data_IF_877972458890
#
_entry.id   IF_877972458890
#
_cell.length_a   1.000
_cell.length_b   1.000
_cell.length_c   1.000
_cell.angle_alpha   90.00
_cell.angle_beta   90.00
_cell.angle_gamma   90.00
#
_symmetry.space_group_name_H-M   'P 1'
#
loop_
_entity.id
_entity.type
_entity.pdbx_description
1 polymer ?
#
# COMPACT_ATOMS: atom_id res chain seq x y z
N UNK A 1 -12.13 6.97 -37.02
CA UNK A 1 -12.97 7.38 -36.20
C UNK A 1 -12.59 5.90 -34.87
N UNK A 2 -12.10 5.73 -34.17
CA UNK A 2 -11.83 5.17 -33.40
C UNK A 2 -12.90 5.11 -32.12
N UNK A 3 -13.94 4.18 -32.32
CA UNK A 3 -14.91 3.75 -31.19
C UNK A 3 -14.38 3.23 -30.16
N UNK A 4 -14.35 4.78 -29.09
CA UNK A 4 -14.11 4.16 -27.76
C UNK A 4 -14.96 3.93 -27.27
N UNK A 5 -14.96 2.48 -27.17
CA UNK A 5 -15.98 1.45 -25.76
C UNK A 5 -16.02 1.53 -24.61
N UNK A 6 -17.06 2.86 -24.25
CA UNK A 6 -17.52 3.00 -22.68
C UNK A 6 -17.43 1.42 -21.98
N UNK A 7 -16.78 1.06 -21.50
CA UNK A 7 -16.70 0.07 -20.47
C UNK A 7 -17.56 0.50 -19.40
N UNK A 8 -18.47 0.00 -18.97
CA UNK A 8 -19.31 -0.06 -17.79
C UNK A 8 -17.92 0.20 -16.78
N UNK A 9 -17.85 0.87 -15.82
CA UNK A 9 -17.25 1.20 -14.52
C UNK A 9 -17.58 -0.62 -13.97
N UNK A 10 -16.74 -0.95 -13.38
CA UNK A 10 -16.81 -2.37 -12.70
C UNK A 10 -17.92 -1.69 -12.02
N UNK A 11 -18.74 -2.86 -11.45
CA UNK A 11 -19.53 -2.53 -9.77
C UNK A 11 -18.26 -3.20 -8.71
N UNK A 12 -18.84 -2.54 -7.64
CA UNK A 12 -17.67 -2.31 -6.71
C UNK A 12 -18.12 -3.81 -6.09
N UNK A 13 -16.94 -5.07 -5.49
CA UNK A 13 -17.14 -6.33 -5.14
C UNK A 13 -17.76 -6.20 -3.55
N UNK A 14 -18.99 -7.08 -3.60
CA UNK A 14 -19.98 -6.86 -2.03
C UNK A 14 -19.74 -8.68 -1.16
N UNK A 15 -19.14 -9.23 -2.10
CA UNK A 15 -19.27 -11.21 -1.74
C UNK A 15 -17.89 -10.41 -0.88
N UNK A 16 -18.05 -10.86 0.85
CA UNK A 16 -17.48 -11.01 1.64
C UNK A 16 -16.17 -11.71 2.13
N UNK A 17 -16.49 -13.27 1.14
CA UNK A 17 -15.38 -13.90 0.90
C UNK A 17 -14.52 -13.73 -0.27
N UNK A 18 -14.71 -13.42 -1.43
CA UNK A 18 -14.26 -12.77 -2.58
C UNK A 18 -13.38 -11.62 -2.29
N UNK A 19 -13.79 -10.71 -1.15
CA UNK A 19 -13.05 -9.38 -0.80
C UNK A 19 -11.89 -9.69 0.22
N UNK A 20 -12.03 -10.52 1.37
CA UNK A 20 -11.47 -11.00 2.16
C UNK A 20 -9.80 -11.77 1.42
N UNK A 21 -10.51 -12.71 0.67
CA UNK A 21 -9.51 -13.50 -0.17
C UNK A 21 -8.41 -12.72 -1.22
N UNK A 22 -9.09 -11.92 -1.50
CA UNK A 22 -8.85 -10.78 -3.13
C UNK A 22 -7.99 -9.99 -1.93
N UNK A 23 -7.91 -9.63 -1.09
CA UNK A 23 -6.66 -8.86 -0.87
C UNK A 23 -5.44 -8.48 -0.93
N UNK A 24 -4.82 -7.21 -1.23
CA UNK A 24 -3.92 -7.13 -1.34
C UNK A 24 -2.94 -7.69 -0.07
N UNK A 25 -2.04 -8.50 -0.16
CA UNK A 25 -1.07 -8.44 0.98
C UNK A 25 0.35 -8.15 1.60
N UNK A 26 1.13 -7.51 -0.05
CA UNK A 26 1.72 -6.56 0.12
C UNK A 26 2.20 -5.07 -0.41
N UNK A 27 2.63 -4.50 0.07
CA UNK A 27 2.61 -2.81 -0.28
C UNK A 27 3.75 -2.42 -0.46
N UNK A 28 4.23 -1.58 -0.99
CA UNK A 28 5.55 -0.96 -1.49
C UNK A 28 5.40 0.86 -1.11
N UNK A 29 5.93 1.25 -0.01
CA UNK A 29 6.07 2.96 -0.24
C UNK A 29 7.49 2.94 -0.72
N UNK A 30 7.02 4.07 -1.57
CA UNK A 30 8.70 4.87 -2.25
C UNK A 30 8.53 6.15 -2.01
N UNK A 31 9.70 6.89 -1.05
CA UNK A 31 10.02 7.81 -0.69
C UNK A 31 10.34 8.63 -2.03
N UNK A 32 10.09 9.93 -2.22
CA UNK A 32 10.38 10.53 -3.14
C UNK A 32 11.28 12.34 -2.49
N UNK A 33 12.55 12.77 -3.25
CA UNK A 33 13.25 13.69 -2.89
C UNK A 33 13.89 14.23 -3.88
N UNK A 34 13.90 15.70 -4.22
CA UNK A 34 14.92 16.22 -5.31
C UNK A 34 16.43 16.04 -4.93
N UNK A 35 16.99 14.92 -5.55
CA UNK A 35 18.99 14.83 -5.68
C UNK A 35 19.62 16.27 -5.38
N UNK A 36 18.74 17.45 -5.97
CA UNK A 36 19.48 18.85 -5.87
C UNK A 36 19.40 19.51 -4.50
N UNK A 37 18.44 18.81 -4.07
CA UNK A 37 18.23 19.82 -2.49
C UNK A 37 19.14 18.78 -1.47
N UNK A 38 20.18 18.95 -0.85
CA UNK A 38 21.04 18.65 0.05
C UNK A 38 19.64 18.36 1.22
N UNK A 39 18.54 19.34 1.48
CA UNK A 39 17.46 18.92 2.84
C UNK A 39 16.82 17.94 2.42
N UNK A 40 16.13 17.73 1.27
CA UNK A 40 15.07 16.78 1.30
C UNK A 40 15.73 15.43 1.13
N UNK A 41 17.10 15.14 0.66
CA UNK A 41 18.51 14.08 0.79
C UNK A 41 18.37 13.87 2.44
N UNK A 42 18.68 14.99 3.26
CA UNK A 42 18.88 14.14 4.73
C UNK A 42 17.84 14.01 5.43
N UNK A 43 16.60 14.89 4.89
CA UNK A 43 15.13 14.62 5.42
C UNK A 43 14.44 12.94 4.74
N UNK A 44 14.91 12.62 4.05
CA UNK A 44 14.68 11.25 3.42
C UNK A 44 15.22 10.30 3.93
N UNK A 45 16.44 10.19 3.97
CA UNK A 45 17.77 8.98 5.14
C UNK A 45 17.53 9.26 6.21
N UNK A 46 17.16 10.57 6.81
CA UNK A 46 16.52 10.58 8.54
C UNK A 46 15.42 9.55 8.37
N UNK A 47 14.65 9.77 7.67
CA UNK A 47 13.35 9.53 7.70
C UNK A 47 13.51 7.52 7.65
N UNK A 48 14.23 6.79 6.63
CA UNK A 48 14.25 5.83 6.46
C UNK A 48 15.45 5.38 7.57
N UNK A 49 16.35 5.81 8.26
CA UNK A 49 16.95 5.46 9.44
C UNK A 49 16.05 5.17 10.76
N UNK A 50 14.82 6.24 10.95
CA UNK A 50 14.08 6.12 11.43
C UNK A 50 12.78 5.00 11.45
N UNK A 51 12.31 4.43 10.49
CA UNK A 51 11.86 3.25 10.18
C UNK A 51 12.85 2.17 10.58
N UNK A 52 14.13 2.14 10.22
CA UNK A 52 15.20 1.24 10.67
C UNK A 52 14.78 0.76 12.37
N UNK A 53 14.99 2.16 13.19
CA UNK A 53 14.88 1.87 14.53
C UNK A 53 13.67 1.53 14.83
N UNK A 54 12.45 2.04 14.38
CA UNK A 54 11.25 1.95 15.01
C UNK A 54 11.02 -0.01 14.27
N UNK A 55 10.98 -0.06 13.16
CA UNK A 55 11.42 -2.14 12.72
C UNK A 55 11.92 -2.58 13.91
N UNK A 56 13.01 -2.57 14.31
CA UNK A 56 14.21 -2.92 15.08
C UNK A 56 13.39 -3.17 16.84
N UNK A 57 12.89 -1.83 17.33
CA UNK A 57 12.33 -1.40 18.29
C UNK A 57 10.63 -2.09 18.17
N UNK A 58 10.26 -2.88 17.26
CA UNK A 58 8.52 -3.48 17.17
C UNK A 58 7.99 -3.08 17.10
N UNK A 59 7.79 -1.47 16.61
CA UNK A 59 6.77 -0.90 16.34
C UNK A 59 5.60 -1.35 14.98
N UNK A 60 6.55 -1.52 14.35
CA UNK A 60 5.63 -2.34 12.89
C UNK A 60 6.65 -3.26 12.20
N UNK A 61 6.32 -3.72 11.03
CA UNK A 61 7.34 -4.49 9.88
C UNK A 61 7.26 -3.62 8.82
N UNK A 62 8.11 -3.13 8.45
CA UNK A 62 8.62 -2.26 7.22
C UNK A 62 10.07 -2.61 6.91
N UNK A 63 10.37 -2.69 5.84
CA UNK A 63 11.59 -3.27 4.96
C UNK A 63 12.45 -2.45 4.11
N UNK A 64 12.88 -1.12 4.39
CA UNK A 64 13.47 -0.62 3.49
C UNK A 64 14.78 -1.67 2.57
N UNK A 65 14.34 -1.25 0.99
CA UNK A 65 15.33 -1.29 0.88
C UNK A 65 16.77 -1.03 0.88
N UNK A 66 17.98 -1.96 0.61
CA UNK A 66 19.16 -1.43 0.70
C UNK A 66 19.97 -0.06 0.26
N UNK A 67 19.23 -0.09 -1.08
CA UNK A 67 19.26 0.55 -2.09
C UNK A 67 18.50 2.43 -2.02
N UNK A 68 19.54 3.30 -2.07
CA UNK A 68 18.95 4.78 -2.17
C UNK A 68 19.53 5.36 -3.75
N UNK A 69 18.33 5.40 -4.38
CA UNK A 69 18.60 6.03 -6.02
C UNK A 69 18.60 7.10 -5.69
N UNK A 70 20.15 7.35 -6.39
CA UNK A 70 20.79 8.48 -6.10
C UNK A 70 20.63 9.03 -7.95
N UNK A 71 19.61 8.59 -8.78
CA UNK A 71 19.48 8.93 -9.76
C UNK A 71 18.03 8.78 -10.24
N UNK A 72 17.10 8.30 -11.50
CA UNK A 72 15.90 7.87 -12.11
C UNK A 72 16.83 6.66 -11.89
N UNK A 73 15.61 5.59 -11.21
CA UNK A 73 15.74 4.01 -11.74
C UNK A 73 14.79 3.31 -11.80
N UNK A 74 14.14 2.34 -12.91
CA UNK A 74 12.87 1.79 -13.54
C UNK A 74 11.88 2.93 -13.78
N UNK A 75 10.45 2.85 -12.79
CA UNK A 75 9.95 4.09 -12.75
C UNK A 75 9.74 4.83 -12.33
N UNK A 76 10.46 5.00 -11.32
CA UNK A 76 10.91 6.29 -9.91
C UNK A 76 11.95 7.58 -11.01
N UNK A 77 10.84 8.67 -11.59
CA UNK A 77 11.84 9.56 -11.84
C UNK A 77 12.88 10.75 -10.87
N UNK A 78 13.06 10.58 -9.98
CA UNK A 78 14.13 11.35 -9.38
C UNK A 78 14.59 10.41 -8.18
N UNK A 79 15.01 11.02 -6.85
CA UNK A 79 16.07 10.77 -6.02
C UNK A 79 14.76 9.64 -4.76
N UNK A 80 14.69 8.61 -4.62
CA UNK A 80 14.41 7.76 -4.00
C UNK A 80 14.71 6.70 -3.05
N UNK A 81 14.21 5.81 -2.64
CA UNK A 81 13.95 4.53 -2.17
C UNK A 81 12.39 3.90 -1.91
N UNK A 82 12.76 2.66 -1.51
CA UNK A 82 11.46 1.68 -1.48
C UNK A 82 11.25 1.21 0.35
N UNK A 83 10.11 0.95 0.15
CA UNK A 83 9.93 0.11 1.71
C UNK A 83 8.76 -0.75 1.30
N UNK A 84 9.30 -2.35 1.73
CA UNK A 84 7.91 -3.53 1.71
C UNK A 84 7.68 -3.37 2.76
N UNK A 85 6.04 -3.70 3.13
CA UNK A 85 5.32 -3.32 4.33
C UNK A 85 4.23 -4.38 4.08
N UNK A 86 4.22 -5.61 4.90
CA UNK A 86 2.80 -6.60 4.56
C UNK A 86 1.30 -5.94 5.21
N UNK A 87 0.56 -6.59 4.60
CA UNK A 87 -0.68 -5.64 5.23
C UNK A 87 -1.08 -5.83 6.54
N UNK A 88 -0.40 -6.90 7.34
CA UNK A 88 -0.35 -6.59 8.98
C UNK A 88 -0.10 -5.53 9.42
N UNK A 89 1.35 -4.49 8.47
CA UNK A 89 1.77 -3.65 9.14
C UNK A 89 1.00 -2.37 8.13
N UNK A 90 0.27 -2.68 7.59
CA UNK A 90 -0.10 -1.81 6.99
C UNK A 90 -0.09 0.27 7.39
N UNK A 91 -1.46 -0.07 8.04
CA UNK A 91 -1.74 0.92 8.68
C UNK A 91 -0.91 1.73 9.70
N UNK A 92 0.26 0.78 10.64
CA UNK A 92 0.99 1.56 10.88
C UNK A 92 1.99 2.23 11.02
N UNK A 93 2.65 1.64 9.56
CA UNK A 93 3.15 2.64 8.94
C UNK A 93 2.85 3.73 7.72
N UNK A 94 1.67 3.56 7.34
CA UNK A 94 1.15 4.54 6.83
C UNK A 94 1.10 5.89 8.04
N UNK A 95 0.27 5.55 8.92
CA UNK A 95 -0.09 6.28 9.81
C UNK A 95 1.46 6.64 10.46
N UNK A 96 2.43 6.78 10.78
CA UNK A 96 3.70 6.80 10.56
C UNK A 96 4.09 8.20 9.84
N UNK A 97 4.21 7.85 8.69
CA UNK A 97 4.84 7.95 7.32
C UNK A 97 4.02 9.49 7.22
N UNK A 98 2.52 9.25 7.48
CA UNK A 98 1.63 10.44 6.75
C UNK A 98 1.74 11.61 8.10
N UNK A 99 2.08 11.05 9.31
CA UNK A 99 2.39 12.16 10.45
C UNK A 99 3.85 12.74 10.43
N UNK A 100 5.18 11.64 9.99
CA UNK A 100 6.04 12.50 10.39
C UNK A 100 7.44 12.61 8.96
N UNK A 101 6.51 12.49 7.23
CA UNK A 101 7.09 12.47 6.38
C UNK A 101 7.49 13.81 5.97
N UNK A 102 7.35 14.83 6.69
CA UNK A 102 7.68 16.23 6.64
C UNK A 102 6.67 16.25 5.08
N UNK A 103 8.07 16.86 4.28
CA UNK A 103 7.52 17.84 2.88
C UNK A 103 7.85 16.89 1.93
N UNK A 104 8.29 15.61 2.58
CA UNK A 104 8.54 14.30 1.06
C UNK A 104 6.91 13.36 0.62
N UNK A 105 7.36 13.45 -0.92
CA UNK A 105 6.19 12.50 -1.19
C UNK A 105 6.81 11.29 -1.21
N UNK A 106 5.05 10.60 -0.89
CA UNK A 106 4.99 9.12 -0.68
C UNK A 106 4.47 8.31 -2.28
N UNK A 107 5.01 7.49 -2.52
CA UNK A 107 3.96 6.43 -3.62
C UNK A 107 4.06 5.39 -2.80
N UNK A 108 2.41 5.05 -2.67
CA UNK A 108 2.07 4.35 -1.61
C UNK A 108 1.69 2.90 -3.07
N UNK A 109 1.44 1.85 -3.23
CA UNK A 109 0.84 1.44 -4.65
C UNK A 109 1.01 -0.39 -3.36
N UNK A 110 -0.24 -1.62 -3.95
CA UNK A 110 0.09 -2.58 -3.54
C UNK A 110 0.61 -3.44 -4.64
N UNK A 111 1.42 -4.58 -4.21
CA UNK A 111 2.72 -5.44 -4.63
C UNK A 111 1.66 -6.79 -5.80
N UNK A 112 1.20 -6.74 -6.54
CA UNK A 112 0.60 -7.90 -7.43
C UNK A 112 1.40 -8.29 -8.49
N UNK A 113 0.53 -9.13 -9.25
CA UNK A 113 0.93 -9.55 -10.75
C UNK A 113 1.29 -8.68 -11.53
N UNK A 114 0.49 -7.56 -11.29
CA UNK A 114 -0.19 -6.50 -12.47
C UNK A 114 0.84 -4.87 -12.34
N UNK A 115 1.78 -5.45 -12.18
CA UNK A 115 2.38 -4.10 -11.53
C UNK A 115 2.26 -2.84 -12.33
N UNK A 116 2.36 -2.76 -13.52
CA UNK A 116 1.88 -1.35 -14.34
C UNK A 116 0.71 -0.69 -13.78
N UNK A 117 -0.39 -1.51 -13.58
CA UNK A 117 -1.71 -1.18 -12.77
C UNK A 117 -1.56 -0.80 -11.88
N UNK A 118 -0.25 -1.41 -10.39
CA UNK A 118 -0.25 -1.14 -9.59
C UNK A 118 0.33 0.38 -9.38
N UNK A 119 1.34 0.75 -10.02
CA UNK A 119 1.70 2.27 -10.18
C UNK A 119 0.76 3.10 -10.98
N UNK A 120 -0.11 2.77 -11.66
CA UNK A 120 -1.02 3.95 -12.63
C UNK A 120 -2.06 4.36 -11.63
N UNK A 121 -2.70 3.02 -11.44
CA UNK A 121 -4.78 2.76 -11.14
C UNK A 121 -4.87 2.59 -9.61
N UNK A 122 -3.91 1.64 -9.53
CA UNK A 122 -4.08 1.13 -7.78
C UNK A 122 -3.51 1.84 -7.06
N UNK A 123 -2.66 2.79 -7.16
CA UNK A 123 -1.69 3.35 -6.46
C UNK A 123 -2.09 4.90 -5.27
N UNK A 124 -1.86 4.84 -4.36
CA UNK A 124 -2.40 6.83 -3.59
C UNK A 124 -0.40 7.48 -3.44
N UNK A 125 -0.81 8.65 -3.19
CA UNK A 125 0.50 9.24 -3.03
C UNK A 125 -0.04 10.15 -1.57
N UNK A 126 1.34 10.49 -0.55
CA UNK A 126 0.76 11.37 0.25
C UNK A 126 2.04 12.53 -0.39
N UNK A 127 1.68 13.23 0.08
CA UNK A 127 1.99 14.70 -0.74
C UNK A 127 1.62 15.25 -2.10
N UNK A 128 2.90 15.39 -2.87
CA UNK A 128 2.44 16.43 -4.20
C UNK A 128 2.66 15.16 -4.98
N UNK A 129 1.99 14.09 -6.28
CA UNK A 129 2.33 12.97 -6.56
C UNK A 129 3.32 13.38 -8.24
N UNK A 130 4.19 12.13 -8.08
CA UNK A 130 5.20 11.88 -9.24
C UNK A 130 5.08 11.49 -10.21
N UNK A 131 5.49 12.20 -11.88
CA UNK A 131 5.20 11.38 -12.55
C UNK A 131 6.03 10.63 -13.00
N UNK A 132 5.35 9.12 -12.68
CA UNK A 132 5.65 7.91 -12.70
C UNK A 132 6.14 7.00 -14.33
N UNK A 133 7.25 6.66 -14.59
CA UNK A 133 7.21 6.29 -15.74
C UNK A 133 7.23 4.96 -16.05
N UNK A 134 5.79 5.13 -16.59
CA UNK A 134 5.15 3.41 -16.45
C UNK A 134 5.45 2.46 -18.02
N UNK A 135 6.50 3.08 -18.83
CA UNK A 135 7.08 2.73 -19.84
C UNK A 135 7.55 1.43 -19.38
N UNK A 136 8.49 1.64 -18.69
CA UNK A 136 9.32 0.76 -17.70
C UNK A 136 8.44 -0.64 -17.23
N UNK A 137 7.50 -0.64 -17.22
CA UNK A 137 6.96 -1.53 -15.83
C UNK A 137 6.27 -2.79 -17.43
N UNK A 138 6.63 -4.04 -16.36
CA UNK A 138 5.43 -5.35 -17.35
C UNK A 138 4.03 -4.77 -17.07
N UNK A 139 3.39 -5.07 -17.96
CA UNK A 139 1.77 -5.55 -17.80
C UNK A 139 1.15 -6.33 -16.61
N UNK A 140 1.78 -7.57 -16.88
CA UNK A 140 1.63 -8.55 -16.29
C UNK A 140 3.13 -9.22 -15.93
N UNK A 141 2.85 -9.90 -14.59
CA UNK A 141 3.98 -11.19 -13.87
C UNK A 141 3.83 -11.63 -12.80
N UNK A 142 4.86 -12.84 -12.37
CA UNK A 142 4.46 -13.33 -10.83
C UNK A 142 4.67 -12.44 -10.13
N UNK A 143 3.53 -12.51 -8.97
CA UNK A 143 3.43 -11.53 -7.70
C UNK A 143 4.89 -12.02 -6.67
N UNK A 144 5.57 -10.79 -6.34
CA UNK A 144 6.67 -10.48 -6.14
C UNK A 144 6.65 -11.02 -4.73
N UNK A 145 7.32 -12.45 -4.60
CA UNK A 145 7.42 -12.43 -2.88
C UNK A 145 8.79 -12.29 -2.09
N UNK A 146 8.12 -11.43 -1.55
CA UNK A 146 9.69 -10.10 -1.07
C UNK A 146 9.66 -11.20 0.36
N UNK A 147 10.59 -11.50 1.29
CA UNK A 147 11.15 -11.65 2.49
C UNK A 147 9.82 -12.58 3.12
N UNK A 148 9.89 -13.99 2.03
CA UNK A 148 9.24 -14.97 2.73
C UNK A 148 9.51 -15.61 4.47
N UNK A 149 10.86 -15.75 4.34
CA UNK A 149 11.30 -15.99 5.75
C UNK A 149 10.59 -14.90 6.86
N UNK A 150 10.07 -14.10 6.74
CA UNK A 150 8.78 -13.38 7.85
C UNK A 150 7.54 -14.36 7.83
N UNK A 151 6.88 -14.67 6.94
CA UNK A 151 6.03 -15.86 7.58
C UNK A 151 4.60 -14.86 7.18
N UNK A 152 4.98 -13.29 6.30
CA UNK A 152 4.22 -12.00 6.63
C UNK A 152 3.59 -11.96 5.16
N UNK A 153 2.45 -11.39 5.00
CA UNK A 153 2.06 -10.77 3.43
C UNK A 153 1.77 -12.08 2.50
N UNK A 154 1.94 -12.41 1.18
CA UNK A 154 1.75 -13.56 0.54
C UNK A 154 2.41 -14.91 1.21
N UNK A 155 3.23 -14.80 2.41
CA UNK A 155 3.43 -15.53 3.65
C UNK A 155 2.72 -16.50 4.37
N UNK A 156 1.64 -15.74 4.40
CA UNK A 156 0.90 -15.80 5.90
C UNK A 156 0.42 -17.03 6.24
N UNK A 157 0.23 -17.58 7.25
CA UNK A 157 -0.14 -18.87 7.39
C UNK A 157 -1.67 -18.91 7.48
N UNK A 158 -2.69 -19.80 7.13
CA UNK A 158 -4.60 -19.23 7.17
C UNK A 158 -4.25 -19.68 8.47
N UNK A 159 -3.54 -19.88 9.37
CA UNK A 159 -4.62 -19.97 10.74
C UNK A 159 -4.11 -18.68 11.50
N UNK A 160 -3.29 -17.61 11.19
CA UNK A 160 -3.05 -16.20 11.69
C UNK A 160 -4.53 -15.47 10.69
N UNK A 161 -5.18 -15.84 9.93
CA UNK A 161 -6.32 -15.18 9.25
C UNK A 161 -7.34 -14.92 10.37
N UNK A 162 -8.18 -14.18 10.71
CA UNK A 162 -9.56 -14.23 11.09
C UNK A 162 -10.58 -14.72 10.03
N UNK A 163 -11.62 -15.53 10.97
CA UNK A 163 -12.25 -16.95 10.09
C UNK A 163 -13.13 -15.97 9.38
N UNK A 164 -13.88 -16.80 8.26
CA UNK A 164 -15.12 -16.20 8.07
C UNK A 164 -16.24 -15.69 8.60
N UNK A 165 -16.25 -16.91 9.66
CA UNK A 165 -17.59 -16.62 10.84
C UNK A 165 -17.60 -15.37 11.78
N UNK A 166 -15.84 -15.26 12.18
CA UNK A 166 -15.88 -14.10 13.20
C UNK A 166 -15.84 -12.92 12.70
N UNK A 167 -15.58 -12.88 11.73
CA UNK A 167 -16.05 -11.42 10.21
C UNK A 167 -17.45 -11.18 10.53
N UNK A 168 -18.56 -12.10 9.80
CA UNK A 168 -19.75 -11.79 9.58
C UNK A 168 -20.24 -11.82 11.41
N UNK A 169 -20.11 -12.40 12.49
CA UNK A 169 -19.84 -11.60 13.77
C UNK A 169 -19.54 -10.42 13.75
N UNK A 170 -18.60 -9.97 13.82
CA UNK A 170 -17.89 -8.85 14.16
C UNK A 170 -18.98 -7.65 13.17
N UNK A 171 -19.20 -8.03 11.76
CA UNK A 171 -19.88 -7.33 11.22
C UNK A 171 -20.98 -6.84 11.53
N UNK A 172 -21.79 -7.70 11.98
CA UNK A 172 -23.26 -7.97 12.76
C UNK A 172 -23.05 -7.33 13.71
N UNK A 173 -22.01 -7.14 15.13
CA UNK A 173 -21.98 -6.15 16.21
C UNK A 173 -21.95 -5.05 15.88
N UNK A 174 -21.28 -4.34 14.75
CA UNK A 174 -21.66 -2.85 14.54
C UNK A 174 -22.57 -2.65 13.64
N UNK A 175 -23.01 -3.15 12.99
CA UNK A 175 -24.47 -2.92 12.64
C UNK A 175 -25.35 -2.96 13.68
N UNK A 176 -25.89 -3.35 14.69
CA UNK A 176 -26.58 -3.32 16.00
C UNK A 176 -25.76 -2.30 16.78
N UNK A 177 -24.98 -1.57 16.83
CA UNK A 177 -24.00 -0.59 17.60
C UNK A 177 -24.62 0.74 17.01
N UNK A 178 -24.94 0.31 15.21
CA UNK A 178 -25.09 1.77 14.65
C UNK A 178 -26.51 2.06 14.33
N UNK A 179 -27.20 0.93 15.00
CA UNK A 179 -28.68 0.79 14.15
C UNK A 179 -29.77 2.23 14.46
N UNK A 180 -29.34 2.67 15.58
CA UNK A 180 -30.11 3.88 15.74
C UNK A 180 -28.89 5.48 15.75
N UNK A 181 -27.99 4.97 15.47
CA UNK A 181 -27.13 6.38 14.99
C UNK A 181 -27.52 7.54 13.73
N UNK A 182 -27.62 8.40 14.16
CA UNK A 182 -28.34 8.97 13.07
C UNK A 182 -27.51 9.86 12.05
N UNK A 183 -26.32 9.88 12.23
CA UNK A 183 -25.20 10.08 11.49
C UNK A 183 -24.60 8.55 11.03
N UNK A 184 -24.57 7.88 11.32
CA UNK A 184 -24.41 6.47 10.28
C UNK A 184 -25.27 5.92 9.39
N UNK A 185 -24.58 5.82 8.51
CA UNK A 185 -25.89 5.28 7.25
C UNK A 185 -25.85 3.78 7.20
N UNK A 186 -27.36 3.46 6.90
CA UNK A 186 -27.42 2.35 7.57
C UNK A 186 -27.29 0.94 6.43
N UNK A 187 -26.72 -0.21 6.90
CA UNK A 187 -25.98 -1.12 5.52
C UNK A 187 -27.60 -1.30 4.73
N UNK A 188 -27.59 -1.15 3.78
CA UNK A 188 -28.54 -1.64 2.96
C UNK A 188 -28.93 -3.14 2.69
N UNK A 189 -30.61 -3.07 2.19
CA UNK A 189 -31.56 -4.26 2.42
C UNK A 189 -31.49 -4.77 1.27
N UNK A 190 -30.65 -6.04 0.89
CA UNK A 190 -30.61 -6.70 0.12
C UNK A 190 -32.31 -7.24 -0.58
#
# INVERSE_FOLDING_TARGET
>A
MTMVTQSTPPTPQTDLKTVVEARTREWHFHIYFLLQSPTETAAALALRDAVLRLRRDGAFVAVPLFRVNEFPIGPHPAGSYEIWVPDSSFSDVFFYLAANRGNLSVLVHPLTSSQRRDHETRNAWMGTPWPIYLDSLPSDGDVPLQYPELGLGWSTSPEQEISLEERLRRGAKVEALLADDPEAAPAPKD
#
